data_IF_745725772107
#
_entry.id   IF_745725772107
#
_cell.length_a   1.000
_cell.length_b   1.000
_cell.length_c   1.000
_cell.angle_alpha   90.00
_cell.angle_beta   90.00
_cell.angle_gamma   90.00
#
_symmetry.space_group_name_H-M   'P 1'
#
loop_
_entity.id
_entity.type
_entity.pdbx_description
1 polymer ?
#
# COMPACT_ATOMS: atom_id res chain seq x y z
N UNK A 1 -12.12 -15.00 -4.23
CA UNK A 1 -10.57 -15.16 -4.45
C UNK A 1 -10.45 -15.65 -2.47
N UNK A 2 -9.84 -16.73 -2.10
CA UNK A 2 -9.52 -16.75 -1.00
C UNK A 2 -8.03 -16.25 -1.08
N UNK A 3 -8.33 -14.99 -0.17
CA UNK A 3 -6.70 -14.48 0.02
C UNK A 3 -5.90 -14.92 1.05
N UNK A 4 -6.17 -14.79 2.44
CA UNK A 4 -5.18 -15.16 2.92
C UNK A 4 -5.78 -17.02 3.74
N UNK A 5 -5.58 -17.93 3.64
CA UNK A 5 -6.04 -18.95 4.11
C UNK A 5 -5.28 -18.86 5.86
N UNK A 6 -6.31 -19.49 6.94
CA UNK A 6 -5.73 -19.61 7.96
C UNK A 6 -5.74 -21.09 8.35
N UNK A 7 -4.04 -21.49 9.18
CA UNK A 7 -4.57 -23.11 9.17
C UNK A 7 -3.42 -22.79 10.59
N UNK A 8 -3.19 -24.07 10.77
CA UNK A 8 -2.02 -24.75 11.84
C UNK A 8 -0.78 -23.97 11.75
N UNK A 9 -0.36 -24.12 10.39
CA UNK A 9 0.89 -23.03 9.81
C UNK A 9 1.00 -21.66 9.27
N UNK A 10 -0.13 -20.84 9.99
CA UNK A 10 -0.02 -19.75 10.53
C UNK A 10 -1.11 -19.22 8.26
N UNK A 11 -1.25 -18.17 8.57
CA UNK A 11 -1.74 -17.40 8.13
C UNK A 11 -1.07 -17.80 6.17
N UNK A 12 -1.44 -17.81 5.06
CA UNK A 12 -0.82 -18.28 3.60
C UNK A 12 -1.75 -17.56 2.37
N UNK A 13 -0.97 -17.34 1.61
CA UNK A 13 -1.88 -17.15 0.31
C UNK A 13 -1.72 -18.87 -0.23
N UNK A 14 -2.71 -19.20 -1.31
CA UNK A 14 -2.89 -20.19 -1.78
C UNK A 14 -2.46 -20.32 -3.18
N UNK A 15 -0.61 -19.81 -3.38
CA UNK A 15 -0.13 -19.20 -4.68
C UNK A 15 1.04 -20.24 -4.38
N UNK A 16 1.37 -20.68 -5.29
CA UNK A 16 2.94 -21.12 -5.29
C UNK A 16 3.84 -20.50 -5.12
N UNK A 17 4.23 -19.57 -5.42
CA UNK A 17 4.89 -18.24 -5.62
C UNK A 17 4.56 -17.61 -3.74
N UNK A 18 3.75 -17.66 -3.13
CA UNK A 18 3.86 -17.62 -1.45
C UNK A 18 4.88 -18.37 -1.18
N UNK A 19 5.05 -19.79 -1.37
CA UNK A 19 5.62 -20.92 -1.00
C UNK A 19 6.80 -20.82 -1.27
N UNK A 20 6.88 -20.34 -2.12
CA UNK A 20 8.69 -19.90 -3.05
C UNK A 20 9.13 -18.77 -2.12
N UNK A 21 8.92 -18.07 -1.74
CA UNK A 21 8.98 -16.16 -1.29
C UNK A 21 9.19 -16.46 0.25
N UNK A 22 8.31 -17.58 0.95
CA UNK A 22 8.35 -17.58 2.25
C UNK A 22 9.83 -19.10 2.58
N UNK A 23 9.81 -20.00 1.36
CA UNK A 23 10.50 -21.23 1.35
C UNK A 23 11.99 -20.48 1.58
N UNK A 24 12.24 -19.55 0.64
CA UNK A 24 13.86 -18.92 0.39
C UNK A 24 13.55 -17.03 0.86
N UNK A 25 13.35 -16.30 2.19
CA UNK A 25 13.29 -14.86 1.77
C UNK A 25 14.23 -14.24 1.30
N UNK A 26 15.65 -15.09 1.20
CA UNK A 26 16.59 -13.86 0.53
C UNK A 26 16.90 -14.31 -1.26
N UNK A 27 15.58 -15.08 -1.68
CA UNK A 27 15.15 -15.09 -3.03
C UNK A 27 14.66 -13.77 -3.47
N UNK A 28 15.15 -13.06 -4.19
CA UNK A 28 14.28 -11.63 -4.66
C UNK A 28 13.57 -11.99 -5.61
N UNK A 29 14.16 -13.03 -6.72
CA UNK A 29 13.19 -13.09 -7.82
C UNK A 29 11.93 -14.01 -7.40
N UNK A 30 12.01 -14.99 -6.45
CA UNK A 30 10.45 -15.38 -5.61
C UNK A 30 9.88 -14.55 -5.14
N UNK A 31 10.33 -13.15 -4.54
CA UNK A 31 9.80 -12.02 -3.95
C UNK A 31 9.18 -11.47 -5.02
N UNK A 32 9.94 -11.20 -6.30
CA UNK A 32 9.20 -10.34 -7.56
C UNK A 32 8.13 -10.84 -8.15
N UNK A 33 8.20 -12.49 -8.00
CA UNK A 33 7.07 -12.71 -8.67
C UNK A 33 5.76 -12.73 -8.06
N UNK A 34 6.08 -13.06 -6.72
CA UNK A 34 4.74 -12.76 -5.62
C UNK A 34 4.21 -11.43 -5.98
N UNK A 35 4.87 -10.46 -5.76
CA UNK A 35 4.96 -8.88 -6.16
C UNK A 35 3.90 -9.51 -7.19
N UNK A 36 4.25 -9.40 -8.66
CA UNK A 36 3.57 -9.51 -9.32
C UNK A 36 2.80 -10.22 -9.81
N UNK A 37 2.22 -11.38 -9.12
CA UNK A 37 1.38 -12.19 -9.14
C UNK A 37 0.26 -11.17 -8.51
N UNK A 38 0.56 -10.82 -7.37
CA UNK A 38 -0.29 -10.04 -6.82
C UNK A 38 -0.84 -8.86 -6.96
N UNK A 39 -0.04 -7.96 -7.80
CA UNK A 39 -0.41 -7.23 -8.65
C UNK A 39 -1.56 -6.91 -10.09
N UNK A 40 -0.99 -8.68 -10.66
CA UNK A 40 -2.21 -9.06 -11.48
C UNK A 40 -3.28 -9.09 -10.71
N UNK A 41 -3.26 -9.96 -10.25
CA UNK A 41 -4.44 -10.22 -9.29
C UNK A 41 -5.42 -9.20 -9.29
N UNK A 42 -4.66 -8.03 -8.52
CA UNK A 42 -5.86 -7.05 -7.87
C UNK A 42 -6.00 -5.89 -9.27
N UNK A 43 -5.05 -5.85 -10.54
CA UNK A 43 -5.53 -5.43 -11.50
C UNK A 43 -6.70 -6.07 -12.16
N UNK A 44 -6.74 -7.57 -12.15
CA UNK A 44 -7.87 -7.96 -12.76
C UNK A 44 -9.23 -7.61 -11.87
N UNK A 45 -9.10 -7.60 -10.58
CA UNK A 45 -10.10 -7.46 -9.95
C UNK A 45 -10.65 -5.74 -10.23
N UNK A 46 -9.95 -5.09 -10.08
CA UNK A 46 -10.16 -3.38 -10.48
C UNK A 46 -10.61 -3.20 -12.08
N UNK A 47 -10.65 -4.52 -12.95
CA UNK A 47 -10.86 -4.77 -14.15
C UNK A 47 -10.14 -3.91 -15.40
N UNK A 48 -8.66 -3.38 -14.73
CA UNK A 48 -7.92 -1.99 -15.71
C UNK A 48 -6.76 -2.92 -15.54
N UNK A 49 -6.05 -2.71 -17.29
CA UNK A 49 -4.79 -3.17 -17.78
C UNK A 49 -3.69 -2.94 -16.53
N UNK A 50 -2.82 -4.15 -16.72
CA UNK A 50 -1.46 -3.72 -15.89
C UNK A 50 -0.61 -2.99 -16.46
N UNK A 51 0.32 -2.29 -16.27
CA UNK A 51 1.43 -1.05 -16.46
C UNK A 51 2.53 -2.03 -16.55
N UNK A 52 3.77 -1.41 -17.59
CA UNK A 52 4.43 -2.15 -17.53
C UNK A 52 5.65 -1.49 -16.57
N UNK A 53 5.32 -0.06 -16.37
CA UNK A 53 6.31 0.47 -14.87
C UNK A 53 6.28 -0.23 -13.48
N UNK A 54 5.18 -1.25 -13.41
CA UNK A 54 5.07 -1.49 -12.10
C UNK A 54 5.78 -2.62 -11.87
N UNK A 55 6.59 -3.38 -12.87
CA UNK A 55 7.21 -4.27 -12.44
C UNK A 55 8.32 -3.68 -11.77
N UNK A 56 8.85 -2.12 -12.25
CA UNK A 56 10.42 -1.53 -11.79
C UNK A 56 9.83 -0.98 -10.38
N UNK A 57 8.97 -0.71 -10.08
CA UNK A 57 8.29 -0.25 -8.80
C UNK A 57 8.30 -1.77 -7.53
N UNK A 58 7.77 -2.90 -7.96
CA UNK A 58 8.06 -4.37 -7.61
C UNK A 58 9.52 -4.98 -7.39
N UNK A 59 10.32 -4.79 -8.49
CA UNK A 59 12.09 -4.56 -8.24
C UNK A 59 12.26 -3.74 -7.03
N UNK A 60 12.00 -2.89 -7.07
CA UNK A 60 12.40 -1.70 -6.00
C UNK A 60 11.86 -2.05 -4.29
N UNK A 61 10.57 -2.67 -4.43
CA UNK A 61 9.91 -3.59 -3.15
C UNK A 61 10.46 -4.59 -2.60
N UNK A 62 11.32 -5.41 -3.46
CA UNK A 62 11.97 -6.74 -3.23
C UNK A 62 13.18 -6.49 -3.11
N UNK A 63 14.22 -5.55 -3.53
CA UNK A 63 15.12 -5.31 -3.38
C UNK A 63 15.07 -4.07 -1.63
N UNK A 64 14.20 -3.00 -1.29
CA UNK A 64 14.08 -2.80 -0.02
C UNK A 64 13.55 -3.77 1.05
N UNK A 65 12.72 -4.93 0.84
CA UNK A 65 12.62 -6.26 1.79
C UNK A 65 14.03 -6.80 1.73
N UNK A 66 14.79 -7.25 0.67
CA UNK A 66 15.98 -7.92 0.74
C UNK A 66 16.78 -7.26 1.85
N UNK A 67 17.43 -6.23 1.63
CA UNK A 67 18.00 -5.18 2.31
C UNK A 67 17.62 -5.38 3.85
N UNK A 68 16.15 -4.94 3.77
CA UNK A 68 15.53 -4.62 5.42
C UNK A 68 15.83 -6.03 6.04
N UNK A 69 15.49 -7.21 5.94
CA UNK A 69 16.14 -8.66 6.55
C UNK A 69 17.48 -8.88 6.86
N UNK A 70 18.29 -7.97 6.14
CA UNK A 70 19.87 -8.38 6.41
C UNK A 70 20.50 -6.99 7.78
N UNK A 71 19.50 -6.12 7.61
CA UNK A 71 19.69 -4.97 8.76
C UNK A 71 19.14 -5.52 9.93
N UNK A 72 17.70 -5.89 9.93
CA UNK A 72 16.69 -5.82 10.90
C UNK A 72 17.45 -6.68 12.01
N UNK A 73 17.67 -6.23 13.36
CA UNK A 73 18.54 -7.29 14.19
C UNK A 73 16.98 -8.10 15.12
N UNK A 74 17.08 -9.36 15.55
CA UNK A 74 16.23 -10.08 16.30
C UNK A 74 15.24 -9.68 16.94
N UNK A 75 16.16 -8.88 17.86
CA UNK A 75 14.75 -7.70 18.33
C UNK A 75 13.94 -7.48 18.04
N UNK A 76 14.06 -6.73 17.23
CA UNK A 76 13.11 -5.64 15.73
C UNK A 76 12.41 -6.58 15.60
N UNK A 77 12.74 -7.84 14.63
CA UNK A 77 11.99 -8.79 14.18
C UNK A 77 10.91 -9.14 15.30
N UNK A 78 11.23 -9.65 16.25
CA UNK A 78 10.05 -10.56 17.62
C UNK A 78 9.23 -9.05 17.44
N UNK A 79 9.44 -7.69 17.88
CA UNK A 79 8.97 -6.52 17.74
C UNK A 79 7.57 -6.58 16.87
N UNK A 80 8.32 -7.17 15.57
CA UNK A 80 7.44 -6.51 14.13
C UNK A 80 6.43 -7.47 14.22
N UNK A 81 6.95 -8.77 14.42
CA UNK A 81 5.79 -9.96 14.91
C UNK A 81 5.22 -10.06 15.37
N UNK A 82 5.30 -9.25 16.72
CA UNK A 82 3.82 -9.46 17.72
C UNK A 82 3.40 -8.13 17.46
N UNK A 83 3.57 -7.19 16.28
CA UNK A 83 2.54 -6.67 16.20
C UNK A 83 1.80 -6.76 14.78
N UNK A 84 2.57 -7.71 13.75
CA UNK A 84 1.34 -8.34 12.66
C UNK A 84 0.63 -9.23 13.14
N UNK A 85 0.32 -9.99 14.48
CA UNK A 85 -0.28 -10.76 15.14
C UNK A 85 -0.66 -10.51 15.82
N UNK A 86 -0.66 -9.37 16.52
CA UNK A 86 -1.86 -9.20 18.14
C UNK A 86 -1.83 -7.70 17.80
N UNK A 87 -0.97 -6.38 17.60
CA UNK A 87 -1.71 -5.13 17.74
C UNK A 87 -1.97 -4.48 15.88
N UNK A 88 -2.24 -5.75 15.09
CA UNK A 88 -2.65 -5.06 13.66
C UNK A 88 -4.16 -4.86 14.02
N UNK A 89 -5.05 -5.19 15.03
CA UNK A 89 -6.31 -4.99 15.61
C UNK A 89 -6.09 -2.96 15.91
N UNK A 90 -5.42 -2.34 16.22
CA UNK A 90 -5.73 -1.25 17.28
C UNK A 90 -5.21 -0.39 15.78
N UNK A 91 -4.09 -0.64 14.83
CA UNK A 91 -3.65 0.15 14.44
C UNK A 91 -4.04 -0.07 12.66
N UNK A 92 -4.29 -1.17 11.63
CA UNK A 92 -4.14 -1.48 11.17
C UNK A 92 -5.87 -2.25 10.19
N UNK A 93 -6.72 -2.00 10.24
CA UNK A 93 -7.69 -2.68 9.81
C UNK A 93 -7.95 -3.59 8.76
N UNK A 94 -7.16 -2.94 8.05
CA UNK A 94 -6.92 -3.72 6.57
C UNK A 94 -5.67 -4.56 6.30
N UNK A 95 -4.97 -5.00 6.98
CA UNK A 95 -3.71 -5.79 6.73
C UNK A 95 -3.67 -6.72 6.44
N UNK A 96 -5.05 -7.64 7.27
CA UNK A 96 -5.00 -9.41 6.83
C UNK A 96 -6.41 -9.49 6.13
N UNK A 97 -7.21 -8.42 5.55
CA UNK A 97 -8.31 -8.23 4.70
C UNK A 97 -7.73 -8.47 3.60
N UNK A 98 -8.82 -9.38 2.59
CA UNK A 98 -8.85 -9.77 1.08
C UNK A 98 -9.11 -8.59 0.22
N UNK A 99 -8.56 -8.30 -1.06
CA UNK A 99 -7.99 -7.35 -1.81
C UNK A 99 -9.98 -6.78 -2.20
N UNK A 100 -10.52 -7.51 -2.08
CA UNK A 100 -11.66 -7.38 -2.21
C UNK A 100 -12.90 -6.43 -1.75
N UNK A 101 -12.31 -6.27 -0.55
CA UNK A 101 -12.74 -5.43 1.08
C UNK A 101 -12.37 -3.95 0.03
N UNK A 102 -11.66 -3.97 -0.79
CA UNK A 102 -11.25 -2.09 -0.99
C UNK A 102 -11.08 -1.68 -3.04
N UNK A 103 -10.58 -2.99 -3.46
CA UNK A 103 -10.19 -2.99 -4.95
C UNK A 103 -11.70 -3.62 -5.53
N UNK A 104 -12.54 -2.56 -6.01
CA UNK A 104 -13.97 -2.70 -6.65
C UNK A 104 -13.82 -1.98 -8.32
N UNK A 105 -13.99 -2.06 -9.21
CA UNK A 105 -14.22 -2.12 -10.44
C UNK A 105 -15.09 -0.64 -10.54
N UNK A 106 -14.83 0.41 -11.03
CA UNK A 106 -15.08 1.50 -11.57
C UNK A 106 -16.18 1.48 -12.00
N UNK A 107 -17.61 2.47 -11.61
CA UNK A 107 -19.00 2.38 -11.77
C UNK A 107 -19.19 3.83 -12.30
N UNK A 108 -20.46 4.36 -12.38
CA UNK A 108 -21.16 5.36 -13.02
C UNK A 108 -21.29 6.86 -11.84
N UNK A 109 -21.51 5.92 -10.46
CA UNK A 109 -22.30 6.89 -9.42
C UNK A 109 -21.00 7.44 -8.69
N UNK A 110 -20.83 8.84 -8.83
CA UNK A 110 -20.35 9.46 -7.87
C UNK A 110 -19.65 9.44 -6.93
N UNK A 111 -20.51 9.29 -5.97
CA UNK A 111 -21.15 9.18 -4.83
C UNK A 111 -20.30 7.61 -4.44
N UNK A 112 -20.57 6.58 -4.94
CA UNK A 112 -20.07 5.14 -4.55
C UNK A 112 -18.73 5.64 -5.06
N UNK A 113 -18.18 5.94 -5.76
CA UNK A 113 -16.78 5.92 -6.95
C UNK A 113 -16.08 7.13 -5.40
N UNK A 114 -16.39 8.20 -4.67
CA UNK A 114 -15.61 9.13 -3.62
C UNK A 114 -15.93 8.57 -2.56
N UNK A 115 -16.50 7.29 -2.29
CA UNK A 115 -16.68 6.36 -0.78
C UNK A 115 -15.50 5.71 -1.03
N UNK A 116 -15.74 4.89 -2.07
CA UNK A 116 -14.30 3.95 -3.03
C UNK A 116 -12.94 4.76 -2.81
N UNK A 117 -12.81 5.67 -3.20
CA UNK A 117 -11.38 6.44 -2.83
C UNK A 117 -11.36 6.77 -1.47
N UNK A 118 -12.01 7.27 -1.12
CA UNK A 118 -11.54 7.34 0.72
C UNK A 118 -11.09 6.15 1.03
N UNK A 119 -11.94 5.20 0.85
CA UNK A 119 -11.60 3.79 2.07
C UNK A 119 -10.34 3.19 1.14
N UNK A 120 -10.10 3.30 -0.52
CA UNK A 120 -8.92 2.94 -0.75
C UNK A 120 -7.26 3.69 -0.18
N UNK A 121 -7.78 4.77 0.07
CA UNK A 121 -6.46 5.68 0.37
C UNK A 121 -6.33 5.51 2.09
N UNK A 122 -7.50 5.40 2.74
CA UNK A 122 -7.46 5.13 4.38
C UNK A 122 -7.00 3.43 4.32
N UNK A 123 -7.54 2.43 3.67
CA UNK A 123 -7.61 0.83 4.03
C UNK A 123 -6.10 0.81 3.73
N UNK A 124 -5.40 1.23 2.44
CA UNK A 124 -4.57 1.12 1.71
C UNK A 124 -2.96 1.46 1.61
N UNK A 125 -3.72 2.71 1.19
CA UNK A 125 -2.51 3.78 0.71
C UNK A 125 -1.73 4.58 2.06
N UNK A 126 -2.24 4.81 2.78
CA UNK A 126 -1.65 5.26 4.08
C UNK A 126 -0.88 4.21 4.79
N UNK A 127 -1.46 3.50 4.79
CA UNK A 127 -0.76 1.87 6.01
C UNK A 127 0.63 2.09 5.19
N UNK A 128 0.58 1.11 4.17
CA UNK A 128 1.19 0.22 3.09
C UNK A 128 1.97 1.69 2.81
N UNK A 129 2.17 2.60 2.63
CA UNK A 129 3.28 3.83 2.28
C UNK A 129 4.36 3.86 3.91
N UNK A 130 3.53 3.63 4.75
CA UNK A 130 4.37 3.84 6.54
C UNK A 130 4.72 2.25 6.25
N UNK A 131 4.65 1.51 6.40
CA UNK A 131 5.28 0.02 6.31
C UNK A 131 6.52 0.26 4.77
N UNK A 132 5.96 0.33 3.75
CA UNK A 132 7.50 0.80 3.11
C UNK A 132 8.39 1.89 3.06
N UNK A 133 7.88 2.83 3.87
CA UNK A 133 9.17 4.21 4.50
C UNK A 133 9.57 2.95 5.64
N UNK A 134 8.63 1.98 6.41
CA UNK A 134 9.79 1.83 7.82
C UNK A 134 10.78 0.64 7.38
N UNK A 135 9.78 -0.39 6.36
CA UNK A 135 10.94 -1.15 5.70
C UNK A 135 12.16 -0.13 4.79
N UNK A 136 12.39 0.43 4.06
CA UNK A 136 13.19 1.14 3.41
C UNK A 136 13.89 2.19 4.24
N UNK A 137 13.72 2.89 5.28
CA UNK A 137 14.89 2.99 6.50
C UNK A 137 15.08 2.45 7.41
N UNK A 138 14.95 0.90 7.43
CA UNK A 138 15.57 -0.32 8.45
C UNK A 138 16.98 -0.47 6.90
N UNK A 139 16.05 -0.66 6.03
CA UNK A 139 17.45 -1.60 4.72
C UNK A 139 18.60 -0.26 4.70
N UNK A 140 18.22 1.07 5.13
CA UNK A 140 19.52 1.60 5.42
C UNK A 140 20.39 2.04 6.05
N UNK A 141 19.76 1.15 7.09
CA UNK A 141 20.37 0.57 8.62
C UNK A 141 19.90 2.09 9.90
N UNK A 142 18.83 2.38 9.41
CA UNK A 142 18.19 3.43 10.60
C UNK A 142 17.14 2.61 11.14
N UNK A 143 17.51 2.88 12.61
CA UNK A 143 16.85 2.20 13.80
C UNK A 143 15.95 2.72 14.12
N UNK A 144 14.46 2.62 13.37
CA UNK A 144 13.04 3.88 13.63
C UNK A 144 12.21 2.60 14.30
N UNK A 145 11.03 2.89 15.28
CA UNK A 145 10.56 1.67 16.17
C UNK A 145 9.43 1.30 14.97
N UNK A 146 9.11 0.06 15.14
CA UNK A 146 8.49 -0.50 14.10
C UNK A 146 6.45 0.70 15.25
N UNK A 147 6.60 1.39 14.33
CA UNK A 147 5.25 2.44 15.34
C UNK A 147 3.98 1.96 14.47
N UNK A 148 2.79 2.00 15.47
CA UNK A 148 1.36 1.28 14.99
C UNK A 148 0.99 3.19 14.16
N UNK A 149 1.93 3.98 14.35
CA UNK A 149 1.45 4.92 13.04
C UNK A 149 0.59 4.31 12.47
N UNK A 150 -0.33 4.18 11.93
CA UNK A 150 -1.02 3.88 11.30
C UNK A 150 -3.02 4.27 11.67
N UNK A 151 -2.84 4.48 13.09
CA UNK A 151 -4.01 5.55 13.52
C UNK A 151 -3.96 6.82 13.37
N UNK A 152 -4.06 7.26 12.22
CA UNK A 152 -5.19 8.58 12.43
C UNK A 152 -4.39 9.67 11.80
N UNK A 153 -3.44 9.53 11.14
CA UNK A 153 -3.12 10.66 10.55
C UNK A 153 -3.24 11.09 9.30
N UNK A 154 -4.61 10.63 8.37
CA UNK A 154 -4.71 10.68 7.15
C UNK A 154 -3.22 10.39 6.21
N UNK A 155 -3.36 10.68 4.63
CA UNK A 155 -2.48 10.22 3.85
C UNK A 155 -1.38 11.40 3.43
N UNK A 156 -1.66 12.49 4.33
CA UNK A 156 -0.38 13.22 4.09
C UNK A 156 0.95 12.63 5.13
N UNK A 157 0.90 11.96 5.50
CA UNK A 157 2.24 12.27 6.77
C UNK A 157 2.95 10.55 5.77
N UNK A 158 2.47 9.99 5.59
CA UNK A 158 2.69 8.70 4.32
C UNK A 158 3.19 8.86 3.14
N UNK A 159 2.30 10.59 2.46
CA UNK A 159 2.78 10.61 1.14
C UNK A 159 4.23 11.82 1.28
N UNK A 160 4.46 12.18 2.44
CA UNK A 160 5.38 13.35 2.40
C UNK A 160 6.60 12.48 3.42
N UNK A 161 6.77 11.39 3.92
CA UNK A 161 7.66 9.82 4.09
C UNK A 161 8.51 9.67 2.48
N UNK A 162 7.52 9.16 1.40
CA UNK A 162 8.37 8.88 0.16
C UNK A 162 8.35 9.86 -0.45
N UNK A 163 8.05 11.37 -0.29
CA UNK A 163 8.93 11.88 -1.25
C UNK A 163 10.26 12.60 -0.58
N UNK A 164 10.21 12.35 1.14
CA UNK A 164 11.15 12.61 2.15
C UNK A 164 12.46 11.23 1.50
N UNK A 165 11.74 9.59 1.13
CA UNK A 165 12.69 8.94 0.78
C UNK A 165 13.71 9.23 -0.77
N UNK A 166 12.32 9.96 -1.31
CA UNK A 166 13.51 10.04 -2.59
C UNK A 166 14.23 11.21 -2.70
N UNK A 167 14.08 12.09 -1.61
CA UNK A 167 14.66 13.42 -1.65
C UNK A 167 16.12 13.06 -1.08
N UNK A 168 16.38 12.31 -0.24
CA UNK A 168 17.34 11.80 0.64
C UNK A 168 18.25 10.55 0.16
N UNK A 169 17.63 9.82 -1.38
CA UNK A 169 18.24 8.91 -1.66
C UNK A 169 18.06 8.01 -1.24
N UNK A 170 16.46 7.06 -0.54
CA UNK A 170 16.51 6.40 0.48
C UNK A 170 16.32 5.17 0.01
N UNK A 171 15.88 3.96 0.27
CA UNK A 171 18.11 3.52 0.61
C UNK A 171 18.53 3.93 -0.26
N UNK A 172 20.11 4.11 0.06
CA UNK A 172 21.07 4.55 -1.41
C UNK A 172 21.57 3.68 -2.61
N UNK A 173 20.99 2.37 -2.37
CA UNK A 173 21.06 1.48 -2.84
C UNK A 173 20.68 0.91 -4.09
N UNK A 174 19.08 1.80 -4.11
CA UNK A 174 18.42 1.44 -5.34
C UNK A 174 18.83 2.15 -7.00
N UNK A 175 18.82 1.51 -7.94
CA UNK A 175 19.24 1.97 -9.24
C UNK A 175 18.72 3.16 -9.87
N UNK A 176 18.31 2.98 -10.67
CA UNK A 176 17.79 4.16 -11.32
C UNK A 176 16.32 3.49 -12.12
N UNK A 177 16.11 2.35 -12.46
CA UNK A 177 15.41 1.87 -12.35
C UNK A 177 14.34 1.50 -11.26
N UNK A 178 14.56 1.29 -9.98
CA UNK A 178 14.41 1.30 -9.76
C UNK A 178 13.87 2.52 -8.72
N UNK A 179 14.54 3.56 -8.57
CA UNK A 179 14.01 5.00 -8.21
C UNK A 179 12.99 5.20 -9.56
N UNK A 180 12.97 4.90 -10.77
CA UNK A 180 12.17 5.47 -11.86
C UNK A 180 10.51 4.69 -10.96
N UNK A 181 10.53 3.15 -10.64
CA UNK A 181 9.67 2.87 -9.76
C UNK A 181 9.33 3.16 -8.80
N UNK A 182 9.58 3.95 -7.99
CA UNK A 182 9.67 4.76 -7.17
C UNK A 182 8.76 6.35 -7.11
N UNK A 183 9.34 6.61 -8.49
CA UNK A 183 8.50 7.74 -8.95
C UNK A 183 7.23 6.89 -9.59
N UNK A 184 6.95 6.29 -10.47
CA UNK A 184 5.69 5.85 -10.68
C UNK A 184 4.99 5.65 -9.56
N UNK A 185 5.81 4.73 -8.49
CA UNK A 185 4.48 4.86 -7.61
C UNK A 185 4.19 6.05 -6.81
N UNK A 186 4.42 7.33 -7.06
CA UNK A 186 4.38 8.36 -6.94
C UNK A 186 3.28 9.34 -7.60
N UNK A 187 3.75 9.00 -8.97
CA UNK A 187 2.70 9.70 -9.96
C UNK A 187 1.24 9.18 -9.92
N UNK A 188 1.30 8.17 -9.87
CA UNK A 188 0.11 7.43 -8.90
C UNK A 188 -0.62 7.74 -8.31
N UNK A 189 -0.14 8.59 -7.09
CA UNK A 189 -0.31 8.91 -6.01
C UNK A 189 -0.73 10.55 -5.95
N UNK A 190 -0.68 10.91 -7.34
CA UNK A 190 -0.71 11.71 -7.74
C UNK A 190 -2.32 12.32 -8.42
N UNK A 191 -3.76 12.43 -7.39
CA UNK A 191 -4.79 12.10 -7.71
C UNK A 191 -5.32 13.15 -8.61
N UNK A 192 -4.95 14.49 -8.43
CA UNK A 192 -5.51 15.52 -8.89
C UNK A 192 -3.98 16.44 -9.41
N UNK A 193 -4.25 17.12 -10.39
CA UNK A 193 -3.34 18.50 -10.55
C UNK A 193 -3.54 19.14 -9.84
N UNK A 194 -5.12 20.04 -9.05
CA UNK A 194 -5.45 20.18 -8.56
C UNK A 194 -5.77 21.38 -7.27
N UNK A 195 -5.83 19.87 -7.05
CA UNK A 195 -5.54 19.70 -5.13
C UNK A 195 -4.50 18.36 -4.98
N UNK A 196 -4.31 19.12 -3.76
CA UNK A 196 -3.24 17.53 -3.16
C UNK A 196 -3.97 16.46 -2.95
N UNK A 197 -3.83 15.42 -3.08
CA UNK A 197 -3.96 14.28 -2.57
C UNK A 197 -4.89 14.04 -1.10
N UNK A 198 -3.76 14.85 -0.34
CA UNK A 198 -4.10 14.47 1.42
C UNK A 198 -5.70 15.62 1.61
N UNK A 199 -5.09 16.69 0.55
CA UNK A 199 -6.63 18.13 0.96
C UNK A 199 -7.77 16.95 0.08
N UNK A 200 -7.41 16.39 -0.64
CA UNK A 200 -9.29 15.35 -1.21
C UNK A 200 -8.95 14.81 -0.38
N UNK A 201 -8.44 13.53 0.54
CA UNK A 201 -8.87 13.10 1.33
C UNK A 201 -9.40 13.56 2.37
N UNK A 202 -8.82 14.24 3.23
CA UNK A 202 -9.24 15.36 4.18
C UNK A 202 -10.15 15.97 3.62
N UNK A 203 -10.70 16.29 2.44
CA UNK A 203 -12.28 16.81 1.81
C UNK A 203 -13.13 15.44 2.06
N UNK A 204 -13.07 14.29 1.93
CA UNK A 204 -13.68 13.22 1.99
C UNK A 204 -13.75 12.78 3.14
N UNK A 205 -13.15 12.82 4.01
CA UNK A 205 -12.95 11.72 5.15
C UNK A 205 -13.64 13.22 6.40
N UNK A 206 -13.74 14.58 6.15
CA UNK A 206 -14.32 15.47 7.32
C UNK A 206 -15.85 16.24 6.24
N UNK A 207 -16.28 15.45 5.08
CA UNK A 207 -17.67 15.24 4.47
C UNK A 207 -17.83 17.02 4.05
N UNK A 208 -16.44 17.31 3.45
CA UNK A 208 -16.45 18.67 3.33
C UNK A 208 -16.62 18.85 1.65
N UNK A 209 -17.64 18.26 0.93
CA UNK A 209 -17.67 17.40 -0.17
C UNK A 209 -19.17 17.43 -0.79
N UNK A 210 -20.20 18.21 -1.25
CA UNK A 210 -21.47 17.85 -1.95
C UNK A 210 -21.49 17.73 -3.24
N UNK A 211 -22.48 17.12 -4.05
CA UNK A 211 -22.99 16.65 -5.49
C UNK A 211 -24.16 17.77 -5.43
N UNK A 212 -24.06 18.22 -6.77
CA UNK A 212 -25.01 19.48 -7.41
C UNK A 212 -24.96 19.03 -8.89
N UNK A 213 -26.58 18.50 -8.87
CA UNK A 213 -26.43 18.68 -10.81
C UNK A 213 -25.51 17.85 -11.72
N UNK A 214 -24.97 16.66 -10.93
CA UNK A 214 -24.11 15.77 -11.36
C UNK A 214 -22.63 16.14 -11.07
N UNK A 215 -22.14 17.25 -10.73
CA UNK A 215 -21.00 17.81 -9.99
C UNK A 215 -20.68 17.69 -9.10
N UNK A 216 -19.35 17.54 -8.68
CA UNK A 216 -18.81 17.46 -7.55
C UNK A 216 -18.28 18.89 -7.24
N UNK A 217 -18.79 19.52 -5.51
CA UNK A 217 -17.68 20.55 -4.94
C UNK A 217 -17.01 19.97 -4.20
N UNK A 218 -16.01 19.83 -3.85
CA UNK A 218 -14.83 19.83 -2.81
C UNK A 218 -14.27 21.36 -2.43
N UNK A 219 -14.65 21.36 -1.15
CA UNK A 219 -13.94 22.43 0.11
C UNK A 219 -12.02 22.46 0.04
N UNK A 220 -11.20 23.23 -0.58
CA UNK A 220 -10.16 22.86 -0.56
C UNK A 220 -9.41 24.14 1.11
N UNK A 221 -9.30 23.10 1.50
CA UNK A 221 -8.35 23.36 3.03
C UNK A 221 -7.61 24.72 2.51
N UNK A 222 -6.73 24.24 1.78
CA UNK A 222 -5.54 25.62 1.20
C UNK A 222 -5.97 26.90 -0.40
N UNK A 223 -6.51 26.05 -0.97
CA UNK A 223 -6.93 26.49 -2.52
C UNK A 223 -8.05 26.91 -2.84
N UNK A 224 -8.89 27.12 -1.67
CA UNK A 224 -10.96 27.27 -2.17
C UNK A 224 -11.42 26.21 -2.63
N UNK A 225 -12.74 26.10 -2.55
CA UNK A 225 -13.40 25.17 -3.04
C UNK A 225 -13.99 24.60 -4.80
N UNK A 226 -13.76 23.71 -5.11
CA UNK A 226 -13.58 23.73 -6.41
C UNK A 226 -14.59 22.88 -7.28
N UNK A 227 -15.12 22.98 -8.32
CA UNK A 227 -15.91 21.72 -9.10
C UNK A 227 -15.22 20.78 -10.15
N UNK A 228 -15.56 19.70 -9.66
CA UNK A 228 -15.31 18.54 -10.76
C UNK A 228 -16.38 17.98 -11.66
N UNK A 229 -15.67 17.08 -12.10
CA UNK A 229 -17.16 16.10 -13.11
C UNK A 229 -16.77 14.86 -12.94
N UNK A 230 -17.78 14.10 -13.15
CA UNK A 230 -17.49 12.72 -13.00
C UNK A 230 -16.49 11.98 -13.56
N UNK A 231 -16.05 12.46 -15.06
CA UNK A 231 -14.49 12.40 -15.68
C UNK A 231 -13.20 12.82 -14.89
N UNK A 232 -13.09 13.53 -13.46
CA UNK A 232 -12.28 13.75 -12.57
C UNK A 232 -11.83 12.79 -11.89
N UNK A 233 -13.49 12.27 -11.25
CA UNK A 233 -13.27 11.71 -10.18
C UNK A 233 -12.94 10.07 -10.49
N UNK A 234 -13.75 10.17 -11.60
CA UNK A 234 -13.20 8.57 -12.56
C UNK A 234 -11.46 8.46 -12.65
N UNK A 235 -10.74 9.22 -13.57
CA UNK A 235 -9.36 9.43 -13.55
C UNK A 235 -8.80 9.61 -11.78
N UNK A 236 -9.23 10.36 -10.76
CA UNK A 236 -8.73 9.95 -9.12
C UNK A 236 -9.15 8.08 -8.93
N UNK A 237 -9.97 7.57 -9.38
CA UNK A 237 -10.40 6.51 -9.41
C UNK A 237 -9.56 5.38 -9.89
N UNK A 238 -9.39 5.79 -10.69
CA UNK A 238 -7.93 4.66 -11.79
C UNK A 238 -6.46 4.94 -11.16
N UNK A 239 -6.06 5.73 -10.52
CA UNK A 239 -4.90 6.27 -9.81
C UNK A 239 -4.76 5.33 -8.85
N UNK A 240 -6.09 5.47 -7.67
CA UNK A 240 -6.44 5.41 -6.75
C UNK A 240 -6.02 3.36 -6.37
N UNK A 241 -6.84 3.14 -7.63
CA UNK A 241 -6.83 1.64 -7.54
C UNK A 241 -5.51 0.91 -8.04
N UNK A 242 -5.02 1.62 -9.06
CA UNK A 242 -3.41 1.72 -9.64
C UNK A 242 -2.77 1.51 -8.55
N UNK A 243 -2.78 2.18 -7.55
CA UNK A 243 -1.88 2.50 -6.17
C UNK A 243 -1.75 1.81 -5.44
N UNK A 244 -3.31 1.55 -4.69
CA UNK A 244 -4.02 0.43 -3.82
C UNK A 244 -3.38 -0.95 -4.62
N UNK A 245 -3.40 -1.13 -5.95
CA UNK A 245 -2.78 -2.10 -6.47
C UNK A 245 -1.29 -2.82 -6.36
N UNK A 246 -0.51 -1.33 -6.55
CA UNK A 246 1.03 -1.82 -6.10
C UNK A 246 1.24 -2.32 -4.45
N UNK A 247 0.43 -1.29 -4.23
CA UNK A 247 0.61 -1.27 -2.44
C UNK A 247 0.18 -2.55 -1.86
N UNK A 248 -0.78 -3.40 -2.57
CA UNK A 248 -1.46 -4.75 -1.86
C UNK A 248 0.16 -5.71 -2.04
N UNK A 249 0.62 -5.35 -3.36
CA UNK A 249 1.73 -6.39 -3.87
C UNK A 249 2.87 -6.09 -2.96
N UNK A 250 2.88 -5.21 -2.41
CA UNK A 250 4.31 -4.94 -1.06
C UNK A 250 3.99 -5.59 0.20
N UNK A 251 2.54 -5.23 0.84
CA UNK A 251 2.26 -5.59 1.63
C UNK A 251 2.39 -7.38 1.33
N UNK A 252 1.87 -7.94 0.67
CA UNK A 252 1.99 -9.28 0.46
C UNK A 252 3.57 -9.88 0.27
N UNK A 253 4.56 -9.09 0.19
CA UNK A 253 5.84 -9.60 -0.23
C UNK A 253 6.07 -9.32 1.21
N UNK A 254 6.43 -8.09 2.08
CA UNK A 254 6.72 -7.97 3.31
C UNK A 254 6.11 -9.16 4.16
N UNK A 255 4.53 -9.22 4.22
CA UNK A 255 4.10 -10.90 4.99
C UNK A 255 4.48 -12.22 4.70
N UNK A 256 5.39 -11.91 3.17
CA UNK A 256 6.18 -13.54 2.93
C UNK A 256 6.87 -13.34 3.45
N UNK A 257 8.22 -12.45 3.69
CA UNK A 257 9.13 -12.11 3.71
C UNK A 257 9.53 -12.21 5.36
N UNK A 258 8.87 -11.52 6.00
CA UNK A 258 8.31 -11.65 7.65
C UNK A 258 8.23 -13.18 8.27
N UNK A 259 7.48 -13.73 6.84
CA UNK A 259 6.91 -15.12 7.22
C UNK A 259 8.04 -16.19 7.11
N UNK A 260 9.17 -15.87 6.14
CA UNK A 260 10.38 -16.53 5.82
C UNK A 260 11.27 -16.73 6.95
N UNK A 261 11.58 -15.60 7.36
CA UNK A 261 12.52 -15.11 7.86
C UNK A 261 12.13 -15.16 9.73
N UNK A 262 10.80 -15.04 9.98
CA UNK A 262 10.48 -15.12 11.50
C UNK A 262 9.87 -16.64 11.50
N UNK A 263 9.51 -17.40 10.82
CA UNK A 263 8.38 -18.17 10.56
C UNK A 263 6.99 -18.10 10.97
N UNK A 264 6.09 -19.10 11.02
CA UNK A 264 4.68 -18.71 10.52
C UNK A 264 4.11 -17.71 11.12
N UNK A 265 3.22 -16.61 10.84
CA UNK A 265 2.32 -15.58 11.49
C UNK A 265 1.29 -16.23 11.69
N UNK A 266 0.81 -15.90 13.07
CA UNK A 266 -0.92 -16.34 13.38
C UNK A 266 -1.36 -14.94 13.56
N UNK A 267 -1.77 -14.41 13.00
CA UNK A 267 -2.49 -13.28 13.21
C UNK A 267 -3.99 -13.88 14.28
N UNK A 268 -4.14 -13.21 15.33
CA UNK A 268 -5.20 -13.40 16.62
C UNK A 268 -6.27 -12.65 16.08
N UNK A 269 -7.18 -13.27 15.82
CA UNK A 269 -9.08 -12.29 15.08
C UNK A 269 -9.87 -12.55 16.24
N UNK A 270 -10.70 -11.02 16.30
CA UNK A 270 -11.57 -11.73 17.36
C UNK A 270 -12.57 -12.36 16.75
N UNK A 271 -13.37 -13.16 18.08
CA UNK A 271 -14.02 -14.05 18.00
C UNK A 271 -15.93 -12.94 17.36
#
# INVERSE_FOLDING_TARGET
>A
MRWFVQGKEGARLPWKEWDEAVGDPEDMLASIALGEKAYRACMRAAKLPPRKEAKNTITAFAHILHHMLDEIGEDRMLELRYILQEDWKEASTGLWEPPSEVIWPMGDDIRSELLSLRHGLERVVGPELLRLFWAGMTAAGRSIPVRSTEAGTGVYFPLLMLDKMRAENIPPFLDEEEKEGLTFLRSELTLSDWISTDDLEAALSHQRQFVHRGRLFVDGCMSGGRWYELGDVRDWREKALRSCSLLIAFRIMFLASVTGESGPLRPSYPD
#
